data_IF_327018178845
#
_entry.id   IF_327018178845
#
_cell.length_a   1.000
_cell.length_b   1.000
_cell.length_c   1.000
_cell.angle_alpha   90.00
_cell.angle_beta   90.00
_cell.angle_gamma   90.00
#
_symmetry.space_group_name_H-M   'P 1'
#
loop_
_entity.id
_entity.type
_entity.pdbx_description
1 polymer ?
#
# COMPACT_ATOMS: atom_id res chain seq x y z
N UNK A 1 -4.06 13.81 -55.29
CA UNK A 1 -3.33 12.50 -54.62
C UNK A 1 -2.47 13.11 -53.89
N UNK A 2 -2.54 13.25 -53.01
CA UNK A 2 -1.56 13.57 -51.57
C UNK A 2 -0.90 11.96 -50.99
N UNK A 3 0.39 12.24 -50.76
CA UNK A 3 0.98 11.50 -50.84
C UNK A 3 1.08 11.53 -48.89
N UNK A 4 0.74 10.53 -48.01
CA UNK A 4 0.65 10.56 -46.97
C UNK A 4 2.39 10.20 -46.56
N UNK A 5 3.28 10.83 -45.61
CA UNK A 5 4.49 10.56 -45.20
C UNK A 5 4.46 9.93 -44.22
N UNK A 6 5.66 8.86 -44.23
CA UNK A 6 5.73 7.71 -42.99
C UNK A 6 6.01 8.64 -41.81
N UNK A 7 5.00 8.25 -40.30
CA UNK A 7 4.96 9.00 -39.25
C UNK A 7 6.22 7.57 -38.80
N UNK A 8 7.48 8.86 -38.64
CA UNK A 8 8.28 8.27 -37.52
C UNK A 8 8.36 8.21 -36.69
N UNK A 9 8.37 6.88 -35.73
CA UNK A 9 8.70 6.66 -34.50
C UNK A 9 9.39 7.53 -33.36
N UNK A 10 8.66 8.35 -32.73
CA UNK A 10 10.17 8.96 -31.84
C UNK A 10 10.84 7.93 -30.63
N UNK A 11 11.65 8.48 -30.34
CA UNK A 11 12.19 8.24 -29.55
C UNK A 11 11.73 7.96 -28.10
N UNK A 12 10.66 8.10 -27.92
CA UNK A 12 9.85 7.96 -26.60
C UNK A 12 10.01 6.37 -25.79
N UNK A 13 11.26 6.51 -25.45
CA UNK A 13 11.42 5.13 -24.31
C UNK A 13 9.93 5.15 -23.42
N UNK A 14 9.83 3.85 -22.93
CA UNK A 14 8.47 3.62 -22.17
C UNK A 14 7.94 4.58 -21.21
N UNK A 15 7.42 5.65 -21.49
CA UNK A 15 6.62 6.51 -20.83
C UNK A 15 5.26 5.92 -20.85
N UNK A 16 4.77 5.51 -19.70
CA UNK A 16 3.14 5.05 -18.53
C UNK A 16 2.90 6.08 -19.02
N UNK A 17 2.28 6.84 -20.02
CA UNK A 17 1.16 7.74 -20.35
C UNK A 17 0.27 7.26 -19.36
N UNK A 18 -0.24 7.02 -18.43
CA UNK A 18 -1.67 7.14 -17.74
C UNK A 18 -1.93 5.69 -17.46
N UNK A 19 -1.93 5.44 -16.04
CA UNK A 19 -2.24 3.99 -15.68
C UNK A 19 -1.32 3.42 -15.20
N UNK A 20 -1.10 2.83 -13.49
CA UNK A 20 -0.51 1.95 -13.02
C UNK A 20 1.15 1.94 -13.50
N UNK A 21 1.81 2.45 -12.73
CA UNK A 21 3.14 1.16 -12.42
C UNK A 21 2.88 0.60 -12.00
N UNK A 22 3.30 -0.44 -12.94
CA UNK A 22 2.94 -1.75 -12.62
C UNK A 22 4.43 -2.16 -12.23
N UNK A 23 3.96 -2.98 -11.01
CA UNK A 23 5.08 -3.23 -10.03
C UNK A 23 5.16 -4.74 -10.24
N UNK A 24 6.55 -4.96 -10.57
CA UNK A 24 6.67 -6.37 -11.65
C UNK A 24 8.25 -6.76 -10.96
N UNK A 25 8.03 -7.68 -9.99
CA UNK A 25 9.33 -8.42 -9.25
C UNK A 25 9.36 -9.58 -9.26
N UNK A 26 10.19 -10.31 -9.03
CA UNK A 26 10.80 -11.80 -8.31
C UNK A 26 10.47 -12.16 -7.30
N UNK A 27 9.15 -13.11 -7.19
CA UNK A 27 9.00 -13.75 -6.19
C UNK A 27 9.86 -13.84 -4.84
N UNK A 28 11.35 -13.53 -4.99
CA UNK A 28 12.30 -13.78 -3.80
C UNK A 28 12.34 -12.96 -3.13
N UNK A 29 11.69 -11.77 -3.86
CA UNK A 29 11.70 -9.82 -3.42
C UNK A 29 10.45 -9.91 -2.80
N UNK A 30 10.49 -8.78 -1.78
CA UNK A 30 9.22 -8.59 -1.36
C UNK A 30 8.65 -7.23 -1.73
N UNK A 31 7.69 -6.83 -2.01
CA UNK A 31 7.23 -5.76 -2.57
C UNK A 31 6.43 -4.38 -1.86
N UNK A 32 8.18 -4.27 -1.23
CA UNK A 32 7.90 -3.03 -0.05
C UNK A 32 7.91 -1.75 -1.12
N UNK A 33 6.85 -1.06 -0.92
CA UNK A 33 7.15 0.69 -1.13
C UNK A 33 6.63 1.89 -0.03
N UNK A 34 7.03 2.90 -0.54
CA UNK A 34 6.98 4.09 0.13
C UNK A 34 5.29 4.23 0.40
N UNK A 35 4.59 4.39 1.85
CA UNK A 35 3.02 4.59 1.71
C UNK A 35 3.39 6.43 2.75
N UNK A 36 2.33 6.90 2.27
CA UNK A 36 2.26 8.25 3.01
C UNK A 36 1.10 8.04 3.67
N UNK A 37 1.00 7.86 5.12
CA UNK A 37 -0.23 8.42 6.00
C UNK A 37 -0.50 9.65 6.04
N UNK A 38 -1.93 9.86 5.78
CA UNK A 38 -2.56 11.15 6.29
C UNK A 38 -3.72 11.05 7.17
N UNK A 39 -3.61 12.16 8.22
CA UNK A 39 -4.96 12.44 9.31
C UNK A 39 -4.57 13.23 10.17
N UNK A 40 -5.78 14.40 9.65
CA UNK A 40 -6.48 15.66 10.91
C UNK A 40 -4.99 16.98 9.88
N UNK A 41 -4.66 16.24 8.76
CA UNK A 41 -3.78 17.71 8.18
C UNK A 41 -2.25 17.11 7.99
N UNK A 42 -1.51 15.99 9.27
CA UNK A 42 -0.43 15.81 9.49
C UNK A 42 -0.12 14.49 8.48
N UNK A 43 0.44 14.23 7.85
CA UNK A 43 1.76 12.82 7.12
C UNK A 43 2.06 12.88 7.55
N UNK A 44 2.95 11.10 7.77
CA UNK A 44 4.18 10.13 7.83
C UNK A 44 4.16 9.57 6.55
N UNK A 45 5.59 9.10 6.19
CA UNK A 45 5.77 8.13 5.30
C UNK A 45 6.79 6.83 5.82
N UNK A 46 6.39 5.78 5.52
CA UNK A 46 6.85 4.60 5.99
C UNK A 46 6.79 3.28 4.60
N UNK A 47 7.97 2.68 4.42
CA UNK A 47 8.69 1.72 4.06
C UNK A 47 7.47 1.12 4.32
N UNK A 48 6.25 -0.13 3.55
CA UNK A 48 5.54 -1.02 3.26
C UNK A 48 5.54 -2.13 2.64
N UNK A 49 4.95 -3.61 2.93
CA UNK A 49 4.54 -4.38 2.33
C UNK A 49 3.96 -4.45 1.76
N UNK A 50 3.30 -4.76 0.43
CA UNK A 50 2.19 -4.81 -0.27
C UNK A 50 1.97 -6.65 0.27
N UNK A 51 0.53 -6.60 0.55
CA UNK A 51 0.53 -8.28 1.49
C UNK A 51 -1.12 -8.63 0.76
N UNK A 52 -1.35 -9.51 0.14
CA UNK A 52 -2.54 -10.03 -0.76
C UNK A 52 -2.92 -10.70 0.06
N UNK A 53 -2.34 -11.55 1.60
CA UNK A 53 -2.71 -12.44 2.01
C UNK A 53 -3.34 -11.92 3.14
N UNK A 54 -3.57 -10.68 3.75
CA UNK A 54 -4.21 -10.43 5.03
C UNK A 54 -5.37 -9.14 4.45
N UNK A 55 -6.75 -9.15 5.05
CA UNK A 55 -7.51 -8.25 5.01
C UNK A 55 -7.79 -6.92 5.12
N UNK A 56 -6.62 -6.71 6.34
CA UNK A 56 -6.66 -5.57 7.34
C UNK A 56 -5.60 -5.13 7.40
N UNK A 57 -4.68 -3.59 6.60
CA UNK A 57 -3.85 -3.06 6.56
C UNK A 57 -3.22 -2.38 8.15
N UNK A 58 -2.29 -3.03 8.30
CA UNK A 58 -1.17 -3.04 9.48
C UNK A 58 0.27 -1.96 9.90
N UNK A 59 0.10 -1.38 10.52
CA UNK A 59 1.59 0.03 11.20
C UNK A 59 1.88 -0.91 12.27
N UNK A 60 3.25 -1.30 11.98
CA UNK A 60 4.54 -1.20 13.33
C UNK A 60 3.70 0.29 14.28
N UNK A 61 3.83 -0.13 15.85
CA UNK A 61 3.40 0.76 16.76
C UNK A 61 4.51 1.58 17.16
N UNK A 62 5.85 1.07 16.42
CA UNK A 62 6.92 2.02 16.60
C UNK A 62 6.93 3.36 15.57
N UNK A 63 5.74 3.16 14.67
CA UNK A 63 5.72 3.95 13.40
C UNK A 63 4.59 5.07 13.59
N UNK A 64 3.74 4.37 14.37
CA UNK A 64 2.06 5.43 15.08
C UNK A 64 2.47 6.57 15.11
N UNK A 65 1.91 7.48 15.22
CA UNK A 65 2.36 8.97 15.71
C UNK A 65 1.44 8.68 17.19
N UNK A 66 1.96 9.45 18.69
CA UNK A 66 1.56 8.82 19.91
C UNK A 66 0.25 9.30 19.61
N UNK A 67 0.49 10.54 19.12
CA UNK A 67 -0.87 11.81 19.34
C UNK A 67 -2.10 11.49 18.48
N UNK A 68 -2.03 10.19 17.74
CA UNK A 68 -2.89 9.86 16.94
C UNK A 68 -4.10 8.98 17.60
N UNK A 69 -5.19 9.22 17.86
CA UNK A 69 -6.22 8.06 18.73
C UNK A 69 -6.25 6.81 18.19
N UNK A 70 -6.02 5.89 19.23
CA UNK A 70 -6.19 4.08 19.00
C UNK A 70 -7.64 4.11 19.62
N UNK A 71 -8.20 3.03 19.67
CA UNK A 71 -9.44 2.06 20.28
C UNK A 71 -8.57 0.92 20.46
N UNK A 72 -9.12 0.03 21.45
CA UNK A 72 -8.69 -1.50 21.35
C UNK A 72 -9.89 -1.56 20.55
N UNK A 73 -9.04 -3.01 19.64
CA UNK A 73 -10.45 -4.11 19.43
C UNK A 73 -10.26 -5.42 19.91
N UNK A 74 -11.82 -5.70 20.22
CA UNK A 74 -11.90 -6.92 20.67
C UNK A 74 -11.63 -8.25 19.91
N UNK A 75 -11.33 -8.67 18.99
CA UNK A 75 -10.64 -9.42 18.47
C UNK A 75 -9.09 -9.05 18.18
N UNK A 76 -8.60 -10.29 17.94
CA UNK A 76 -7.34 -10.12 18.03
C UNK A 76 -6.88 -10.58 16.06
N UNK A 77 -5.63 -9.87 15.09
CA UNK A 77 -5.95 -10.41 14.20
C UNK A 77 -5.37 -11.67 14.11
N UNK A 78 -6.11 -12.69 13.39
CA UNK A 78 -6.13 -13.78 13.22
C UNK A 78 -4.73 -13.90 12.41
N UNK A 79 -3.72 -14.97 12.52
CA UNK A 79 -2.49 -15.12 11.88
C UNK A 79 -1.22 -15.00 12.39
N UNK A 80 -1.14 -13.90 13.47
CA UNK A 80 0.12 -13.70 14.12
C UNK A 80 0.20 -14.06 15.61
N UNK A 81 0.91 -15.04 15.81
CA UNK A 81 1.07 -15.86 16.96
C UNK A 81 0.95 -14.88 18.38
N UNK A 82 0.28 -15.30 19.55
CA UNK A 82 0.10 -14.52 20.45
C UNK A 82 -0.61 -13.21 20.96
N UNK A 83 -1.29 -13.19 21.78
CA UNK A 83 -2.70 -12.53 22.15
C UNK A 83 -2.10 -10.76 22.64
N UNK A 84 -1.63 -10.64 21.20
CA UNK A 84 -1.17 -9.21 21.28
C UNK A 84 -2.29 -8.01 21.52
N UNK A 85 -2.26 -6.99 22.03
CA UNK A 85 -3.23 -5.78 22.17
C UNK A 85 -3.33 -5.55 20.85
N UNK A 86 -4.48 -5.85 20.23
CA UNK A 86 -4.60 -4.88 18.51
C UNK A 86 -5.24 -3.72 18.89
N UNK A 87 -4.45 -2.61 18.36
CA UNK A 87 -4.94 -1.35 18.53
C UNK A 87 -5.53 -0.53 17.08
N UNK A 88 -6.22 -0.11 17.03
CA UNK A 88 -6.87 1.01 15.82
C UNK A 88 -7.15 1.84 15.34
N UNK A 89 -6.75 2.39 14.38
CA UNK A 89 -7.04 4.03 14.12
C UNK A 89 -8.78 4.25 14.68
N UNK A 90 -8.83 5.61 15.59
CA UNK A 90 -10.42 6.10 15.93
C UNK A 90 -10.61 6.56 14.65
N UNK A 91 -9.71 7.21 13.99
CA UNK A 91 -9.91 8.42 13.21
C UNK A 91 -9.71 7.24 11.55
N UNK A 92 -10.25 7.76 10.19
CA UNK A 92 -10.02 7.07 8.93
C UNK A 92 -8.82 7.78 8.42
N UNK A 93 -8.05 6.76 8.42
CA UNK A 93 -6.38 7.18 7.65
C UNK A 93 -6.34 7.21 6.35
N UNK A 94 -6.05 8.59 5.41
CA UNK A 94 -5.99 8.12 4.26
C UNK A 94 -4.30 7.61 3.87
N UNK A 95 -4.10 6.16 2.83
CA UNK A 95 -3.10 6.12 2.49
C UNK A 95 -2.80 6.04 1.10
N UNK A 96 -1.80 6.99 0.95
CA UNK A 96 -1.45 7.30 -0.48
C UNK A 96 -0.57 6.62 -0.97
N UNK A 97 -0.38 5.93 -2.16
CA UNK A 97 0.70 5.05 -2.76
C UNK A 97 0.96 5.23 -4.42
N UNK A 98 2.21 6.15 -4.93
CA UNK A 98 1.93 6.51 -5.94
C UNK A 98 1.22 7.12 -6.56
N UNK A 99 0.76 8.35 -6.11
CA UNK A 99 -0.36 9.19 -6.31
C UNK A 99 -1.93 8.49 -6.13
N UNK A 100 -2.05 7.44 -5.41
CA UNK A 100 -3.58 6.88 -5.90
C UNK A 100 -3.49 7.20 -4.21
N UNK A 101 -4.89 7.45 -3.86
CA UNK A 101 -5.58 7.07 -2.17
C UNK A 101 -6.54 6.29 -2.39
N UNK A 102 -6.26 5.69 -0.94
CA UNK A 102 -7.56 4.99 -0.24
C UNK A 102 -7.58 5.61 1.07
N UNK A 103 -8.87 4.89 1.74
CA UNK A 103 -9.00 5.58 3.02
C UNK A 103 -9.52 4.13 4.07
N UNK A 104 -8.82 4.14 5.03
CA UNK A 104 -9.65 2.80 5.63
C UNK A 104 -8.98 3.13 7.36
N UNK A 105 -9.45 2.39 8.01
CA UNK A 105 -9.31 2.41 10.00
C UNK A 105 -7.83 1.65 9.71
N UNK A 106 -6.43 1.86 10.17
CA UNK A 106 -5.34 1.19 10.48
C UNK A 106 -5.42 0.49 11.60
N UNK A 107 -4.86 -0.81 11.57
CA UNK A 107 -4.66 -1.79 12.87
C UNK A 107 -3.32 -1.38 13.01
N UNK A 108 -2.80 -1.53 14.13
CA UNK A 108 -1.37 -1.20 14.83
C UNK A 108 -1.26 -2.22 15.84
N UNK A 109 0.10 -2.86 15.72
CA UNK A 109 0.28 -3.43 16.85
C UNK A 109 1.95 -3.74 16.42
N UNK A 110 2.57 -4.77 17.01
CA UNK A 110 3.86 -4.89 17.32
C UNK A 110 4.51 -6.16 16.07
N UNK A 111 5.30 -5.60 15.28
CA UNK A 111 5.86 -6.54 14.02
C UNK A 111 6.95 -6.60 14.13
N UNK A 112 7.42 -8.01 13.63
CA UNK A 112 8.52 -8.13 13.13
C UNK A 112 9.68 -7.49 13.06
N UNK A 113 10.88 -7.52 13.58
CA UNK A 113 11.49 -6.50 13.24
C UNK A 113 12.47 -6.62 11.64
N UNK A 114 12.41 -5.18 10.97
CA UNK A 114 12.24 -4.60 9.72
C UNK A 114 10.92 -4.40 9.21
N UNK A 115 9.72 -4.78 9.53
CA UNK A 115 8.78 -4.67 8.75
C UNK A 115 7.98 -3.20 10.10
N UNK A 116 7.51 -2.17 9.14
CA UNK A 116 7.10 -1.23 9.41
C UNK A 116 5.89 -0.81 8.83
N UNK A 117 5.29 -1.75 7.45
CA UNK A 117 3.63 -1.63 8.09
C UNK A 117 3.67 -2.50 6.64
N UNK A 118 1.95 -3.11 6.64
CA UNK A 118 1.31 -4.46 5.47
C UNK A 118 0.65 -3.50 4.93
N UNK A 119 0.35 -3.43 3.81
CA UNK A 119 -0.70 -2.69 2.86
C UNK A 119 -1.75 -4.19 2.51
N UNK A 120 -2.83 -3.91 3.35
CA UNK A 120 -3.36 -5.51 2.72
C UNK A 120 -4.76 -5.16 2.17
N UNK A 121 -5.70 -5.90 1.55
CA UNK A 121 -6.30 -5.99 0.83
C UNK A 121 -7.50 -5.39 1.08
N UNK A 122 -8.07 -4.36 2.02
CA UNK A 122 -8.77 -3.22 2.33
C UNK A 122 -8.02 -1.83 1.84
N UNK A 123 -6.91 -1.66 1.52
CA UNK A 123 -6.14 -0.45 0.90
C UNK A 123 -6.16 -1.20 -0.71
N UNK A 124 -5.62 -2.13 -0.94
CA UNK A 124 -5.09 -2.56 -2.68
C UNK A 124 -6.15 -2.65 -3.13
N UNK A 125 -7.58 -3.13 -2.84
CA UNK A 125 -8.59 -3.21 -3.23
C UNK A 125 -9.28 -2.07 -4.07
N UNK A 126 -9.32 -0.98 -2.60
CA UNK A 126 -9.82 0.39 -3.11
C UNK A 126 -8.52 0.79 -4.56
N UNK A 127 -7.27 0.81 -4.37
CA UNK A 127 -6.49 1.07 -5.55
C UNK A 127 -6.41 0.66 -6.33
N UNK A 128 -7.04 -0.68 -6.55
CA UNK A 128 -7.33 -1.30 -7.83
C UNK A 128 -5.88 -2.04 -8.37
N UNK A 129 -5.40 -2.15 -7.14
CA UNK A 129 -4.32 -3.28 -7.82
C UNK A 129 -4.72 -4.45 -8.12
N UNK A 130 -4.76 -5.44 -8.90
CA UNK A 130 -4.69 -7.02 -9.45
C UNK A 130 -3.49 -7.93 -9.00
N UNK A 131 -4.06 -9.02 -8.37
CA UNK A 131 -2.72 -9.77 -9.05
C UNK A 131 -3.30 -10.34 -10.10
N UNK A 132 -1.80 -10.63 -11.14
CA UNK A 132 -1.97 -11.71 -12.11
C UNK A 132 -0.84 -12.80 -12.11
N UNK A 133 -0.99 -14.04 -13.21
CA UNK A 133 -0.12 -14.56 -13.02
C UNK A 133 0.29 -14.92 -14.40
N UNK A 134 -0.06 -13.76 -15.19
CA UNK A 134 -0.03 -13.87 -16.82
C UNK A 134 1.41 -12.88 -16.83
N UNK A 135 2.54 -13.12 -17.51
CA UNK A 135 3.26 -12.10 -17.99
C UNK A 135 2.64 -10.55 -18.71
N UNK A 136 3.34 -9.15 -17.43
CA UNK A 136 2.81 -8.62 -17.85
C UNK A 136 3.18 -8.00 -19.60
N UNK A 137 1.97 -7.75 -20.50
CA UNK A 137 2.65 -7.52 -22.06
C UNK A 137 3.68 -7.00 -22.22
#
# INVERSE_FOLDING_TARGET
MEALSPKERGTAGFGSTGGLAMLTMAMNRRPVTSVTLCNGGEQIILEALLDTGADLTIVAKEQWPRHWPLLPMARGVEGVGGSSSVLRSRDRVSVVIDGRTASTHITVMTLPQGVNGLICHDVLDQLGVILTTEKPF
#
